data_IF_935663576673
#
_entry.id   IF_935663576673
#
_cell.length_a   1.000
_cell.length_b   1.000
_cell.length_c   1.000
_cell.angle_alpha   90.00
_cell.angle_beta   90.00
_cell.angle_gamma   90.00
#
_symmetry.space_group_name_H-M   'P 1'
#
loop_
_entity.id
_entity.type
_entity.pdbx_description
1 polymer ?
#
# COMPACT_ATOMS: atom_id res chain seq x y z
N UNK A 1 73.35 5.61 -8.88
CA UNK A 1 72.47 5.42 -8.50
C UNK A 1 72.23 5.07 -7.36
N UNK A 2 71.72 5.91 -6.13
CA UNK A 2 71.60 5.15 -4.23
C UNK A 2 70.87 6.02 -3.71
N UNK A 3 70.48 5.95 -2.58
CA UNK A 3 71.06 4.67 -1.41
C UNK A 3 69.98 3.94 -0.77
N UNK A 4 69.74 2.94 -0.07
CA UNK A 4 70.92 2.24 0.95
C UNK A 4 70.31 2.86 2.58
N UNK A 5 70.33 2.26 3.46
CA UNK A 5 69.93 2.11 4.94
C UNK A 5 69.48 1.98 6.01
N UNK A 6 69.42 1.56 6.59
CA UNK A 6 68.91 1.50 8.31
C UNK A 6 69.07 2.26 8.64
N UNK A 7 68.12 3.38 10.12
CA UNK A 7 68.30 2.58 11.33
C UNK A 7 67.01 3.08 12.48
N UNK A 8 67.13 2.17 13.36
CA UNK A 8 66.30 2.74 14.66
C UNK A 8 66.70 3.89 14.85
N UNK A 9 65.96 4.32 16.38
CA UNK A 9 66.40 5.01 17.18
C UNK A 9 65.55 5.43 18.39
N UNK A 10 65.89 5.41 19.28
CA UNK A 10 65.34 5.41 20.50
C UNK A 10 65.38 6.88 21.61
N UNK A 11 64.62 6.94 22.09
CA UNK A 11 64.65 8.23 23.39
C UNK A 11 63.98 8.55 23.64
N UNK A 12 63.17 7.93 25.14
CA UNK A 12 64.39 8.13 26.46
C UNK A 12 63.38 9.48 27.24
N UNK A 13 62.31 9.50 28.12
CA UNK A 13 62.42 9.96 29.36
C UNK A 13 62.39 11.53 29.43
N UNK A 14 61.46 11.82 30.50
CA UNK A 14 61.31 13.08 30.75
C UNK A 14 59.95 13.18 32.47
N UNK A 15 60.01 12.90 33.37
CA UNK A 15 59.57 12.35 34.43
C UNK A 15 59.98 13.64 35.80
N UNK A 16 59.42 14.67 36.02
CA UNK A 16 59.66 15.13 37.62
C UNK A 16 58.80 15.75 37.71
N UNK A 17 58.25 15.81 39.09
CA UNK A 17 56.87 16.53 40.34
C UNK A 17 57.86 18.51 40.62
N UNK A 18 56.33 18.75 40.78
CA UNK A 18 56.62 19.47 42.40
C UNK A 18 55.38 20.12 42.76
N UNK A 19 54.50 20.27 44.02
CA UNK A 19 53.63 21.12 44.84
C UNK A 19 52.65 20.85 44.32
N UNK A 20 51.95 21.11 45.33
CA UNK A 20 50.76 21.21 45.53
C UNK A 20 50.85 22.54 46.63
N UNK A 21 49.18 23.33 47.15
CA UNK A 21 48.76 23.85 47.99
C UNK A 21 47.37 23.17 48.53
N UNK A 22 47.39 22.49 50.19
CA UNK A 22 46.84 22.06 50.63
C UNK A 22 46.02 23.81 51.33
N UNK A 23 44.36 23.90 51.20
CA UNK A 23 43.74 24.51 51.98
C UNK A 23 42.58 24.22 52.62
N UNK A 24 42.45 23.41 53.43
CA UNK A 24 40.95 23.04 54.68
C UNK A 24 40.09 24.53 54.79
N UNK A 25 38.41 24.48 54.75
CA UNK A 25 37.87 24.90 55.30
C UNK A 25 36.35 24.19 55.23
N UNK A 26 35.78 24.29 56.29
CA UNK A 26 35.05 23.26 57.14
C UNK A 26 33.51 22.97 56.70
N UNK A 27 33.45 21.80 57.30
CA UNK A 27 32.02 21.21 56.84
C UNK A 27 30.66 22.12 58.54
N UNK A 28 30.35 23.24 57.83
CA UNK A 28 29.60 23.67 58.65
C UNK A 28 27.80 23.17 57.87
N UNK A 29 26.93 23.06 59.06
CA UNK A 29 25.77 22.73 58.97
C UNK A 29 24.65 23.56 59.16
N UNK A 30 23.51 24.38 57.98
CA UNK A 30 21.78 24.68 58.06
C UNK A 30 21.73 24.81 56.45
N UNK A 31 19.89 25.29 56.04
CA UNK A 31 19.70 24.16 56.89
C UNK A 31 18.15 23.57 55.87
N UNK A 32 17.85 22.62 55.58
CA UNK A 32 17.13 21.74 54.70
C UNK A 32 15.56 22.88 54.67
N UNK A 33 15.66 23.52 53.62
CA UNK A 33 14.31 24.67 53.11
C UNK A 33 13.34 23.67 52.48
N UNK A 34 12.40 22.48 52.93
CA UNK A 34 11.27 21.97 52.85
C UNK A 34 10.65 22.84 51.55
N UNK A 35 10.41 22.52 50.24
CA UNK A 35 9.22 22.85 49.64
C UNK A 35 8.19 21.98 49.47
N UNK A 36 6.96 21.97 49.37
CA UNK A 36 6.26 21.05 49.80
C UNK A 36 5.69 20.67 48.53
N UNK A 37 6.34 19.36 48.05
CA UNK A 37 5.56 18.81 47.05
C UNK A 37 3.94 18.41 47.11
N UNK A 38 2.96 18.78 46.26
CA UNK A 38 2.20 18.50 46.30
C UNK A 38 1.97 17.01 46.38
N UNK A 39 1.24 15.77 47.00
CA UNK A 39 1.19 14.82 46.84
C UNK A 39 -0.59 14.29 46.06
N UNK A 40 -0.59 13.52 44.63
CA UNK A 40 -1.39 13.22 43.83
C UNK A 40 -2.31 12.79 44.80
N UNK A 41 -3.69 13.45 45.61
CA UNK A 41 -4.73 12.60 46.26
C UNK A 41 -5.31 11.17 45.54
N UNK A 42 -5.18 10.26 46.60
CA UNK A 42 -5.90 8.79 46.51
C UNK A 42 -7.00 9.24 46.19
N UNK A 43 -7.33 8.73 45.27
CA UNK A 43 -8.91 8.80 44.65
C UNK A 43 -9.04 7.07 44.89
N UNK A 44 -10.01 6.47 46.16
CA UNK A 44 -10.43 5.74 46.61
C UNK A 44 -11.29 4.70 45.28
N UNK A 45 -11.16 3.43 44.80
CA UNK A 45 -12.03 3.05 43.58
C UNK A 45 -13.61 3.04 44.70
N UNK A 46 -14.30 3.75 43.58
CA UNK A 46 -15.69 3.54 43.72
C UNK A 46 -16.40 2.64 43.85
N UNK A 47 -16.67 1.52 44.14
CA UNK A 47 -17.03 0.33 44.48
C UNK A 47 -19.03 0.77 43.77
N UNK A 48 -19.05 0.55 42.36
CA UNK A 48 -20.33 0.27 41.72
C UNK A 48 -20.82 -1.21 42.24
N UNK A 49 -21.86 -1.52 42.62
CA UNK A 49 -22.75 -2.67 42.94
C UNK A 49 -23.12 -2.77 41.13
N UNK A 50 -23.20 -4.51 40.72
CA UNK A 50 -23.40 -4.65 39.67
C UNK A 50 -25.30 -4.63 39.84
N UNK A 51 -25.36 -3.96 38.50
CA UNK A 51 -26.75 -3.95 38.21
C UNK A 51 -27.14 -4.85 37.21
N UNK A 52 -28.23 -5.75 37.51
CA UNK A 52 -28.65 -7.22 36.86
C UNK A 52 -29.31 -6.27 35.65
N UNK A 53 -28.36 -6.93 34.64
CA UNK A 53 -28.10 -7.14 33.35
C UNK A 53 -29.55 -8.51 33.25
N UNK A 54 -30.73 -8.29 32.90
CA UNK A 54 -31.75 -9.72 32.10
C UNK A 54 -30.69 -10.04 31.10
N UNK A 55 -30.46 -11.55 30.99
CA UNK A 55 -30.44 -11.86 30.10
C UNK A 55 -30.97 -12.00 28.41
N UNK A 56 -30.53 -11.73 27.43
CA UNK A 56 -31.32 -11.40 25.96
C UNK A 56 -31.46 -13.08 25.57
N UNK A 57 -31.57 -13.77 25.02
CA UNK A 57 -31.55 -15.06 24.65
C UNK A 57 -30.63 -15.38 23.32
N UNK A 58 -29.90 -15.58 23.47
CA UNK A 58 -28.55 -16.15 22.33
C UNK A 58 -29.09 -16.66 21.36
N UNK A 59 -29.93 -16.78 20.83
CA UNK A 59 -30.13 -18.06 19.68
C UNK A 59 -28.70 -18.00 18.53
N UNK A 60 -28.34 -19.41 18.89
CA UNK A 60 -26.87 -19.42 17.52
C UNK A 60 -27.56 -19.68 16.51
N UNK A 61 -27.13 -18.83 15.51
CA UNK A 61 -27.00 -18.96 14.45
C UNK A 61 -26.43 -20.05 13.70
N UNK A 62 -26.88 -20.92 13.20
CA UNK A 62 -26.45 -22.29 12.79
C UNK A 62 -26.34 -21.97 10.97
N UNK A 63 -24.71 -21.71 10.79
CA UNK A 63 -24.63 -22.07 9.32
C UNK A 63 -24.44 -23.54 8.74
N UNK A 64 -25.32 -23.94 7.59
CA UNK A 64 -25.13 -25.50 7.30
C UNK A 64 -24.06 -25.32 6.61
N UNK A 65 -22.74 -25.93 6.60
CA UNK A 65 -21.69 -26.28 6.52
C UNK A 65 -22.60 -27.15 5.39
N UNK A 66 -21.90 -27.46 3.74
CA UNK A 66 -22.29 -28.01 3.01
C UNK A 66 -21.15 -29.55 3.20
N UNK A 67 -21.88 -30.70 3.47
CA UNK A 67 -21.23 -31.69 3.63
C UNK A 67 -20.95 -32.96 2.38
N UNK A 68 -19.40 -33.19 1.87
CA UNK A 68 -19.48 -33.96 0.35
C UNK A 68 -19.30 -35.49 0.73
N UNK A 69 -20.73 -35.91 0.83
CA UNK A 69 -20.67 -37.14 0.73
C UNK A 69 -21.90 -37.82 0.41
N UNK A 70 -22.44 -38.45 -0.49
CA UNK A 70 -23.33 -39.51 -0.79
C UNK A 70 -23.27 -39.90 -2.53
N UNK A 71 -22.32 -40.45 -3.48
CA UNK A 71 -22.21 -40.87 -4.80
C UNK A 71 -22.03 -42.66 -4.62
N UNK A 72 -22.60 -43.35 -4.28
CA UNK A 72 -22.90 -44.79 -4.51
C UNK A 72 -24.34 -45.34 -3.48
N UNK A 73 -24.60 -45.60 -4.98
CA UNK A 73 -25.04 -47.36 -5.07
C UNK A 73 -26.34 -47.47 -5.34
N UNK A 74 -26.89 -47.86 -6.60
CA UNK A 74 -27.54 -48.76 -7.39
C UNK A 74 -26.84 -49.57 -8.78
N UNK A 75 -27.15 -50.73 -8.41
CA UNK A 75 -28.49 -51.38 -8.39
C UNK A 75 -29.04 -52.15 -9.76
N UNK A 76 -28.44 -53.15 -10.26
CA UNK A 76 -28.28 -53.85 -11.16
C UNK A 76 -29.87 -54.69 -11.51
N UNK A 77 -30.90 -54.19 -12.78
CA UNK A 77 -31.86 -55.18 -13.42
C UNK A 77 -31.52 -55.59 -14.62
N UNK A 78 -31.58 -56.46 -15.12
CA UNK A 78 -30.97 -57.26 -16.39
C UNK A 78 -32.57 -56.96 -16.70
N UNK A 79 -32.35 -56.92 -18.46
CA UNK A 79 -33.78 -56.82 -19.22
C UNK A 79 -32.91 -57.05 -20.66
N UNK A 80 -33.03 -58.49 -20.95
CA UNK A 80 -33.13 -58.44 -22.13
C UNK A 80 -33.67 -57.93 -23.42
N UNK A 81 -33.26 -57.55 -24.36
CA UNK A 81 -33.76 -57.32 -25.85
C UNK A 81 -32.64 -57.35 -26.77
N UNK A 82 -33.52 -58.35 -27.78
CA UNK A 82 -33.20 -58.81 -29.03
C UNK A 82 -31.85 -58.20 -29.96
N UNK A 83 -31.07 -59.44 -30.50
CA UNK A 83 -30.01 -58.38 -31.43
C UNK A 83 -30.35 -58.12 -32.60
N UNK A 84 -30.04 -57.01 -33.19
CA UNK A 84 -29.86 -56.43 -34.31
C UNK A 84 -28.19 -56.80 -35.10
N UNK A 85 -28.42 -55.91 -36.36
CA UNK A 85 -27.03 -56.52 -37.00
C UNK A 85 -25.99 -56.08 -36.68
N UNK A 86 -25.08 -56.51 -36.60
CA UNK A 86 -23.72 -55.18 -35.72
C UNK A 86 -23.16 -54.24 -36.67
N UNK A 87 -23.35 -52.89 -36.55
CA UNK A 87 -22.18 -52.24 -37.36
C UNK A 87 -20.90 -52.48 -36.62
N UNK A 88 -19.85 -51.64 -36.98
CA UNK A 88 -18.20 -52.14 -36.65
C UNK A 88 -18.30 -50.66 -35.80
N UNK A 89 -17.43 -51.34 -34.65
CA UNK A 89 -17.37 -50.40 -33.51
C UNK A 89 -16.87 -48.89 -33.74
N UNK A 90 -17.07 -48.28 -33.73
CA UNK A 90 -16.31 -46.44 -33.75
C UNK A 90 -14.75 -46.98 -32.73
N UNK A 91 -14.04 -46.49 -33.24
CA UNK A 91 -12.66 -46.65 -32.88
C UNK A 91 -12.17 -46.14 -31.48
N UNK A 92 -12.28 -46.70 -30.76
CA UNK A 92 -12.49 -45.81 -28.92
C UNK A 92 -10.81 -45.13 -28.90
N UNK A 93 -10.84 -44.01 -29.96
CA UNK A 93 -9.49 -43.47 -29.34
C UNK A 93 -9.42 -43.04 -27.88
N UNK A 94 -8.75 -43.76 -26.88
CA UNK A 94 -8.39 -43.40 -25.45
C UNK A 94 -7.63 -42.05 -25.61
N UNK A 95 -8.03 -40.90 -25.41
CA UNK A 95 -7.54 -39.59 -24.94
C UNK A 95 -5.86 -40.46 -24.29
N UNK A 96 -4.92 -39.91 -25.09
CA UNK A 96 -3.63 -40.32 -24.30
C UNK A 96 -3.42 -38.79 -23.79
N UNK A 97 -4.01 -38.92 -22.50
CA UNK A 97 -3.96 -37.88 -21.44
C UNK A 97 -2.14 -38.10 -20.56
N UNK A 98 -1.94 -37.22 -21.55
CA UNK A 98 -0.38 -36.70 -21.12
C UNK A 98 -1.02 -35.60 -20.22
N UNK A 99 -0.78 -35.94 -18.99
CA UNK A 99 -1.68 -34.88 -17.89
C UNK A 99 0.36 -34.79 -17.35
N UNK A 100 0.85 -34.05 -17.88
CA UNK A 100 1.94 -32.93 -17.26
C UNK A 100 1.80 -33.09 -15.96
N UNK A 101 2.98 -33.48 -15.39
CA UNK A 101 2.44 -33.07 -13.62
C UNK A 101 2.70 -31.51 -13.74
N UNK A 102 1.32 -30.94 -13.19
CA UNK A 102 1.58 -29.86 -12.56
C UNK A 102 2.47 -29.17 -12.28
N UNK A 103 3.35 -28.21 -12.78
CA UNK A 103 4.72 -27.67 -11.96
C UNK A 103 4.68 -27.15 -10.74
N UNK A 104 3.46 -26.62 -10.47
CA UNK A 104 2.98 -25.77 -9.13
C UNK A 104 2.83 -27.09 -8.05
N UNK A 105 2.41 -28.60 -8.45
CA UNK A 105 1.84 -29.49 -7.47
C UNK A 105 2.76 -29.80 -6.54
N UNK A 106 2.29 -29.54 -5.71
CA UNK A 106 3.12 -29.81 -3.85
C UNK A 106 3.41 -28.37 -2.95
N UNK A 107 3.43 -27.13 -4.19
CA UNK A 107 4.06 -26.21 -3.81
C UNK A 107 3.23 -26.01 -1.94
N UNK A 108 4.13 -24.82 -1.28
CA UNK A 108 3.36 -24.50 0.07
C UNK A 108 2.29 -23.14 -0.23
N UNK A 109 1.09 -22.93 -0.68
CA UNK A 109 0.53 -21.48 -0.64
C UNK A 109 1.03 -20.87 -0.05
N UNK A 110 0.89 -18.97 -0.32
CA UNK A 110 1.11 -18.18 0.40
C UNK A 110 0.74 -17.82 1.54
N UNK A 111 -0.74 -18.24 1.49
CA UNK A 111 -1.56 -18.20 2.52
C UNK A 111 -1.07 -19.22 3.67
N UNK A 112 -0.24 -20.30 3.83
CA UNK A 112 0.54 -20.99 4.74
C UNK A 112 1.70 -21.19 5.31
N UNK A 113 2.33 -19.83 4.32
CA UNK A 113 3.75 -19.38 4.93
C UNK A 113 3.63 -18.34 5.79
N UNK A 114 4.80 -18.13 6.61
CA UNK A 114 4.75 -16.87 7.70
C UNK A 114 6.00 -16.57 8.08
N UNK A 115 6.09 -15.23 8.17
CA UNK A 115 7.29 -14.28 7.99
C UNK A 115 7.05 -13.35 9.34
N UNK A 116 8.50 -13.54 10.56
CA UNK A 116 8.36 -12.35 11.21
C UNK A 116 9.39 -10.97 10.49
N UNK A 117 8.54 -9.75 10.89
CA UNK A 117 8.74 -8.60 10.01
C UNK A 117 10.44 -8.19 10.71
N UNK A 118 10.90 -8.48 11.58
CA UNK A 118 12.77 -8.51 11.81
C UNK A 118 13.53 -9.39 10.89
N UNK A 119 12.91 -10.71 10.14
CA UNK A 119 13.82 -11.69 9.71
C UNK A 119 13.07 -12.12 8.54
N UNK A 120 12.63 -11.15 7.64
CA UNK A 120 12.33 -11.52 6.47
C UNK A 120 12.78 -12.16 5.29
N UNK A 121 12.81 -13.34 4.88
CA UNK A 121 13.77 -14.08 3.32
C UNK A 121 13.83 -12.76 2.34
N UNK A 122 15.18 -13.13 1.32
CA UNK A 122 15.06 -12.16 0.39
C UNK A 122 13.91 -12.51 -0.87
N UNK A 123 12.91 -13.59 -0.52
CA UNK A 123 11.81 -13.70 -1.30
C UNK A 123 11.18 -14.84 -0.71
N UNK A 124 10.18 -14.62 -0.32
CA UNK A 124 8.95 -14.92 -0.03
C UNK A 124 7.87 -16.70 -0.51
N UNK A 125 8.59 -16.09 -1.86
CA UNK A 125 8.01 -17.45 -2.72
C UNK A 125 9.45 -17.89 -3.49
N UNK A 126 10.23 -19.09 -3.12
CA UNK A 126 11.05 -19.45 -3.71
C UNK A 126 10.86 -20.34 -4.90
N UNK A 127 9.75 -20.46 -5.01
CA UNK A 127 9.49 -21.98 -5.80
C UNK A 127 9.36 -21.12 -7.39
N UNK A 128 9.02 -22.36 -8.46
CA UNK A 128 9.18 -22.21 -9.49
C UNK A 128 8.36 -22.71 -10.36
N UNK A 129 7.30 -22.40 -10.22
CA UNK A 129 6.04 -22.90 -11.23
C UNK A 129 5.74 -22.90 -11.86
N UNK A 130 4.54 -22.58 -12.84
CA UNK A 130 4.16 -22.01 -13.86
C UNK A 130 4.20 -20.75 -14.24
N UNK A 131 4.12 -19.88 -13.41
CA UNK A 131 4.68 -18.27 -13.68
C UNK A 131 5.84 -18.16 -13.64
N UNK A 132 6.66 -18.85 -13.18
CA UNK A 132 8.20 -18.81 -12.80
C UNK A 132 8.28 -18.56 -11.57
N UNK A 133 9.46 -17.60 -11.38
CA UNK A 133 9.51 -16.70 -10.00
C UNK A 133 9.52 -16.28 -9.53
N UNK A 134 9.68 -15.63 -8.43
CA UNK A 134 8.76 -14.32 -7.84
C UNK A 134 10.05 -13.17 -8.09
N UNK A 135 9.31 -12.22 -8.73
CA UNK A 135 9.99 -11.04 -9.50
C UNK A 135 10.97 -10.17 -8.84
N UNK A 136 10.49 -9.96 -7.94
CA UNK A 136 10.57 -9.08 -6.53
C UNK A 136 11.48 -9.70 -5.22
N UNK A 137 11.84 -8.65 -4.67
CA UNK A 137 12.16 -9.30 -2.95
C UNK A 137 11.38 -8.74 -1.71
N UNK A 138 11.41 -9.37 -0.26
CA UNK A 138 10.42 -9.18 0.41
C UNK A 138 11.08 -8.47 1.50
N UNK A 139 12.86 -8.31 1.13
CA UNK A 139 13.63 -7.73 2.44
C UNK A 139 13.60 -5.86 2.05
N UNK A 140 12.74 -5.07 2.10
CA UNK A 140 12.40 -3.53 1.59
C UNK A 140 12.94 -3.01 2.82
N UNK A 141 14.41 -2.11 2.73
CA UNK A 141 15.07 -1.29 3.92
C UNK A 141 15.37 -0.16 2.68
N UNK A 142 16.01 0.37 3.30
CA UNK A 142 16.78 1.67 3.17
C UNK A 142 18.18 1.14 1.49
N UNK A 143 18.44 -0.22 1.89
CA UNK A 143 18.91 -0.13 0.62
C UNK A 143 18.47 -0.73 -1.12
N UNK A 144 17.10 -0.73 -0.85
CA UNK A 144 16.11 -0.76 -1.80
C UNK A 144 14.81 -0.01 -2.30
N UNK A 145 14.89 0.83 -0.99
CA UNK A 145 14.30 2.37 -1.41
C UNK A 145 14.35 2.77 -2.72
N UNK A 146 13.32 3.65 -3.28
CA UNK A 146 13.47 4.21 -4.23
C UNK A 146 12.89 4.00 -6.10
N UNK A 147 12.75 4.97 -7.15
CA UNK A 147 12.21 4.37 -8.09
C UNK A 147 12.63 3.05 -8.83
N UNK A 148 13.29 2.61 -8.82
CA UNK A 148 14.06 0.88 -8.87
C UNK A 148 13.26 0.21 -8.31
N UNK A 149 12.69 0.15 -7.36
CA UNK A 149 12.62 -0.52 -6.24
C UNK A 149 11.34 -1.96 -6.76
N UNK A 150 12.23 -3.08 -6.37
CA UNK A 150 11.36 -4.47 -6.58
C UNK A 150 10.27 -5.09 -5.24
N UNK A 151 10.50 -4.06 -3.86
CA UNK A 151 9.81 -4.56 -2.64
C UNK A 151 8.25 -4.96 -3.25
N UNK A 152 8.39 -6.38 -2.63
CA UNK A 152 7.03 -6.92 -2.42
C UNK A 152 6.79 -7.33 -1.20
N UNK A 153 7.14 -6.81 -0.08
CA UNK A 153 6.31 -6.45 0.96
C UNK A 153 5.72 -4.84 0.86
N UNK A 154 4.47 -5.19 1.74
CA UNK A 154 3.70 -3.52 2.11
C UNK A 154 3.16 -3.93 3.17
N UNK A 155 2.54 -2.48 3.68
CA UNK A 155 2.39 -1.81 5.04
C UNK A 155 0.79 -1.52 5.23
N UNK A 156 0.45 -1.60 5.92
CA UNK A 156 -1.27 -1.19 6.07
C UNK A 156 -1.17 -0.66 7.46
N UNK A 157 -1.31 0.57 8.13
CA UNK A 157 -0.66 1.09 9.71
C UNK A 157 -1.41 1.80 9.89
N UNK A 158 -2.05 3.06 9.07
CA UNK A 158 -2.20 4.66 8.99
C UNK A 158 -2.69 5.51 7.79
N UNK A 159 -3.76 6.01 7.61
CA UNK A 159 -3.91 7.19 6.32
C UNK A 159 -2.28 7.51 6.21
N UNK A 160 -1.26 7.96 7.37
CA UNK A 160 0.08 8.27 6.73
C UNK A 160 1.00 7.07 6.54
N UNK A 161 0.65 6.25 6.95
CA UNK A 161 1.13 5.20 6.33
C UNK A 161 0.84 3.49 6.06
N UNK A 162 0.71 3.21 4.94
CA UNK A 162 0.54 2.74 3.97
C UNK A 162 1.44 2.27 2.29
N UNK A 163 0.92 1.02 1.66
CA UNK A 163 1.63 0.74 1.04
C UNK A 163 0.15 0.36 0.03
N UNK A 164 0.07 0.77 -1.80
CA UNK A 164 -0.40 0.26 -2.58
C UNK A 164 -0.11 -1.30 -3.40
N UNK A 165 -0.31 -1.86 -4.28
CA UNK A 165 0.53 -2.49 -5.49
C UNK A 165 0.53 -1.75 -6.68
N UNK A 166 1.27 -1.28 -7.74
CA UNK A 166 1.45 -0.62 -8.59
C UNK A 166 2.36 -1.49 -9.57
N UNK A 167 2.28 -0.54 -10.80
CA UNK A 167 3.52 -1.00 -11.64
C UNK A 167 5.08 -1.29 -11.04
N UNK A 168 5.83 -1.84 -11.74
CA UNK A 168 7.28 -2.23 -12.44
C UNK A 168 7.46 -1.19 -13.32
N UNK A 169 6.93 -1.23 -14.32
CA UNK A 169 7.50 -0.22 -15.60
C UNK A 169 6.06 1.00 -15.84
N UNK A 170 6.45 2.14 -16.28
CA UNK A 170 5.40 3.04 -16.53
C UNK A 170 3.81 2.07 -17.62
N UNK A 171 3.27 2.98 -17.07
CA UNK A 171 1.64 2.88 -18.09
C UNK A 171 1.20 0.89 -18.18
N UNK A 172 1.62 0.39 -16.81
CA UNK A 172 1.36 -1.19 -16.69
C UNK A 172 -0.08 -1.41 -17.09
N UNK A 173 -0.44 -2.27 -17.32
CA UNK A 173 -1.87 -2.81 -16.99
C UNK A 173 -2.50 -4.28 -15.82
N UNK A 174 -2.84 -3.56 -14.82
CA UNK A 174 -2.56 -4.15 -13.24
C UNK A 174 -3.11 -5.75 -14.11
N UNK A 175 -3.87 -6.04 -14.47
CA UNK A 175 -4.35 -7.83 -14.87
C UNK A 175 -3.58 -7.95 -15.43
N UNK A 176 -2.37 -7.40 -16.09
CA UNK A 176 -1.16 -7.95 -17.26
C UNK A 176 -0.20 -8.18 -16.39
N UNK A 177 0.05 -7.66 -14.86
CA UNK A 177 1.17 -7.73 -14.18
C UNK A 177 0.40 -7.97 -12.71
N UNK A 178 -0.21 -8.23 -12.48
CA UNK A 178 -0.76 -9.16 -10.88
C UNK A 178 0.17 -9.50 -10.07
N UNK A 179 1.06 -10.55 -11.03
CA UNK A 179 2.16 -11.94 -10.09
C UNK A 179 3.51 -11.21 -10.22
N UNK A 180 3.67 -9.65 -10.55
CA UNK A 180 4.77 -8.89 -10.50
C UNK A 180 4.60 -7.54 -9.93
N UNK A 181 3.99 -6.85 -9.71
CA UNK A 181 3.09 -5.44 -9.35
C UNK A 181 4.51 -5.52 -7.73
N UNK A 182 4.38 -4.26 -7.93
CA UNK A 182 5.47 -4.10 -6.40
C UNK A 182 4.87 -2.81 -5.84
N UNK A 183 5.59 -2.80 -4.26
CA UNK A 183 5.09 -1.77 -3.35
C UNK A 183 5.29 -0.22 -3.78
N UNK A 184 3.81 0.41 -3.68
CA UNK A 184 4.48 1.68 -3.85
C UNK A 184 4.18 2.59 -2.23
N UNK A 185 4.52 3.05 -1.96
CA UNK A 185 4.53 3.30 -0.42
C UNK A 185 4.60 4.65 0.26
N UNK A 186 3.54 5.44 1.12
CA UNK A 186 3.55 6.81 1.45
C UNK A 186 4.75 6.92 1.94
N UNK A 187 5.69 6.26 3.00
CA UNK A 187 6.32 6.58 3.43
C UNK A 187 8.02 5.84 3.13
N UNK A 188 9.02 6.67 2.49
CA UNK A 188 10.24 6.19 2.64
C UNK A 188 11.04 5.16 3.12
N UNK A 189 11.15 5.15 4.38
CA UNK A 189 11.36 4.05 5.46
C UNK A 189 10.94 2.83 5.22
N UNK A 190 9.90 2.58 3.89
CA UNK A 190 9.30 0.84 3.88
C UNK A 190 10.18 0.44 2.97
N UNK A 191 11.36 0.71 2.20
CA UNK A 191 12.31 0.44 1.70
C UNK A 191 11.75 -0.08 0.18
N UNK A 192 10.20 0.66 -0.19
CA UNK A 192 10.08 0.24 -1.62
C UNK A 192 9.85 1.72 -2.63
N UNK A 193 9.03 1.74 -3.05
CA UNK A 193 8.88 3.15 -4.29
C UNK A 193 7.74 4.02 -3.16
N UNK A 194 8.63 5.35 -3.85
CA UNK A 194 7.57 6.32 -2.75
C UNK A 194 6.33 6.54 -3.97
N UNK A 195 5.12 6.60 -3.24
CA UNK A 195 3.81 7.04 -3.58
C UNK A 195 4.23 8.97 -4.26
N UNK A 196 4.30 9.20 -4.83
CA UNK A 196 4.31 10.98 -4.88
C UNK A 196 3.49 11.52 -4.94
N UNK A 197 3.68 12.86 -4.62
CA UNK A 197 2.42 13.88 -3.98
C UNK A 197 1.69 14.12 -5.32
N UNK A 198 0.45 14.28 -5.10
CA UNK A 198 -0.44 14.62 -5.73
C UNK A 198 -1.47 12.87 -6.80
N UNK A 199 -0.60 11.89 -6.24
CA UNK A 199 -0.90 10.84 -6.66
C UNK A 199 -2.14 10.58 -5.89
N UNK A 200 -2.52 10.89 -4.50
CA UNK A 200 -4.04 10.42 -3.70
C UNK A 200 -4.49 11.60 -3.49
N UNK A 201 -5.75 11.29 -3.98
CA UNK A 201 -6.76 12.79 -4.36
C UNK A 201 -7.88 12.12 -2.63
N UNK A 202 -7.85 11.67 -2.34
CA UNK A 202 -8.71 11.15 -1.10
C UNK A 202 -8.22 9.85 -0.49
N UNK A 203 -8.29 9.47 0.50
CA UNK A 203 -8.01 8.64 1.31
C UNK A 203 -8.67 8.53 2.89
N UNK A 204 -9.34 7.67 3.37
CA UNK A 204 -9.92 7.08 4.15
C UNK A 204 -9.14 6.12 4.61
N UNK A 205 -8.90 5.56 6.16
CA UNK A 205 -8.02 4.89 7.03
C UNK A 205 -9.19 4.38 7.91
N UNK A 206 -9.45 2.77 8.11
CA UNK A 206 -10.44 2.63 9.09
C UNK A 206 -9.80 1.38 9.76
N UNK A 207 -9.86 1.39 10.93
CA UNK A 207 -9.39 0.38 12.08
C UNK A 207 -10.86 -0.30 12.76
N UNK A 208 -10.89 -1.93 12.37
CA UNK A 208 -12.27 -2.15 12.67
C UNK A 208 -11.75 -3.73 13.84
N UNK A 209 -12.63 -4.22 14.55
CA UNK A 209 -12.65 -5.14 15.15
C UNK A 209 -12.06 -6.81 14.75
N UNK A 210 -12.10 -6.86 13.58
CA UNK A 210 -11.51 -7.72 12.65
C UNK A 210 -10.83 -7.55 11.66
N UNK A 211 -10.38 -6.15 11.19
CA UNK A 211 -9.46 -6.07 9.89
C UNK A 211 -8.91 -4.35 10.17
N UNK A 212 -7.87 -3.96 9.34
CA UNK A 212 -7.87 -2.52 8.62
C UNK A 212 -8.18 -2.65 7.73
N UNK A 213 -8.50 -1.11 6.57
CA UNK A 213 -8.06 -0.73 5.38
C UNK A 213 -8.10 0.05 5.14
N UNK A 214 -7.35 0.50 3.85
CA UNK A 214 -7.16 1.71 3.57
C UNK A 214 -7.58 2.02 1.94
N UNK A 215 -8.76 2.98 1.86
CA UNK A 215 -9.35 3.07 0.71
C UNK A 215 -9.20 4.68 0.26
N UNK A 216 -9.32 4.96 -1.13
CA UNK A 216 -9.00 6.55 -1.53
C UNK A 216 -9.31 6.23 -3.07
N UNK A 217 -8.96 7.56 -3.99
CA UNK A 217 -8.88 7.92 -4.98
C UNK A 217 -7.48 8.21 -5.54
N UNK A 218 -7.18 8.25 -6.52
CA UNK A 218 -5.76 7.96 -6.99
C UNK A 218 -5.20 8.23 -8.80
N UNK A 219 -4.57 9.10 -9.02
CA UNK A 219 -4.14 9.16 -10.09
C UNK A 219 -2.99 7.95 -10.24
N UNK A 220 -3.72 7.00 -10.69
CA UNK A 220 -2.84 6.05 -10.77
C UNK A 220 -1.43 5.72 -11.83
N UNK A 221 -1.80 6.67 -12.74
CA UNK A 221 -0.42 7.06 -13.53
C UNK A 221 0.92 7.44 -12.85
N UNK A 222 0.85 7.98 -11.60
CA UNK A 222 2.05 8.42 -10.98
C UNK A 222 2.41 7.22 -10.41
N UNK A 223 1.33 6.49 -10.55
CA UNK A 223 2.13 4.75 -9.57
C UNK A 223 2.36 3.60 -11.01
N UNK A 224 3.37 3.85 -11.67
CA UNK A 224 3.20 3.29 -12.86
C UNK A 224 2.14 2.65 -13.49
N UNK A 225 1.00 2.56 -13.24
CA UNK A 225 -0.32 2.05 -13.50
C UNK A 225 -0.99 2.80 -15.12
N UNK A 226 -1.26 2.15 -16.44
CA UNK A 226 -2.00 3.02 -17.20
C UNK A 226 -3.22 4.05 -16.92
N UNK A 227 -3.43 4.95 -16.98
CA UNK A 227 -4.39 6.06 -16.86
C UNK A 227 -5.60 5.31 -17.17
N UNK A 228 -6.24 4.67 -18.12
CA UNK A 228 -7.49 3.95 -18.65
C UNK A 228 -7.46 2.40 -18.40
N UNK A 229 -6.71 1.87 -17.33
CA UNK A 229 -7.02 0.67 -16.49
C UNK A 229 -7.99 0.70 -15.84
N UNK A 230 -8.80 -0.26 -15.97
CA UNK A 230 -10.00 -0.45 -14.95
C UNK A 230 -9.91 -0.89 -13.27
N UNK A 231 -8.60 -1.77 -13.54
CA UNK A 231 -7.92 -2.22 -12.47
C UNK A 231 -8.28 -4.21 -12.57
N UNK A 232 -7.60 -4.40 -11.10
CA UNK A 232 -8.09 -5.90 -10.98
C UNK A 232 -7.84 -6.12 -9.51
N UNK A 233 -7.92 -7.28 -8.94
CA UNK A 233 -7.64 -7.97 -7.58
C UNK A 233 -6.17 -8.16 -7.02
N UNK A 234 -5.69 -7.72 -6.26
CA UNK A 234 -4.26 -8.65 -6.01
C UNK A 234 -4.46 -9.19 -4.13
N UNK A 235 -3.75 -10.27 -4.49
CA UNK A 235 -4.29 -11.33 -3.06
C UNK A 235 -3.37 -12.47 -2.35
N UNK A 236 -3.31 -13.18 -1.78
CA UNK A 236 -2.28 -14.25 -1.24
C UNK A 236 -3.23 -15.71 -2.23
N UNK A 237 -4.36 -15.46 -2.58
CA UNK A 237 -4.91 -16.79 -2.98
C UNK A 237 -4.14 -17.01 -4.50
N UNK A 238 -4.30 -15.70 -5.33
CA UNK A 238 -4.26 -15.87 -6.95
C UNK A 238 -3.44 -16.84 -7.21
N UNK A 239 -4.19 -17.28 -8.63
CA UNK A 239 -4.70 -19.05 -9.52
C UNK A 239 -3.42 -20.25 -9.44
N UNK A 240 -2.40 -19.95 -9.05
CA UNK A 240 -1.36 -20.83 -8.16
C UNK A 240 -1.23 -21.08 -7.18
N UNK A 241 -1.95 -20.53 -6.03
CA UNK A 241 -2.04 -20.48 -4.23
C UNK A 241 -0.36 -19.83 -3.78
N UNK A 242 0.23 -19.08 -5.36
CA UNK A 242 1.21 -18.18 -4.62
C UNK A 242 1.44 -16.84 -4.74
N UNK A 243 0.22 -15.97 -5.04
CA UNK A 243 -0.43 -14.68 -4.69
C UNK A 243 -0.01 -13.91 -5.72
N UNK A 244 -0.71 -12.69 -6.45
CA UNK A 244 -0.89 -11.90 -7.36
C UNK A 244 -0.66 -10.53 -7.05
N UNK A 245 0.76 -9.50 -6.39
CA UNK A 245 2.04 -10.66 -6.46
C UNK A 245 2.43 -11.18 -5.55
N UNK A 246 3.07 -12.38 -6.83
CA UNK A 246 4.09 -13.91 -6.63
C UNK A 246 4.49 -13.65 -4.87
N UNK A 247 4.75 -14.18 -4.20
CA UNK A 247 5.31 -13.90 -2.73
C UNK A 247 5.12 -12.83 -2.03
N UNK A 248 3.98 -11.73 -2.22
CA UNK A 248 3.76 -10.50 -2.24
C UNK A 248 3.04 -10.87 -0.18
N UNK A 249 3.28 -10.10 0.35
CA UNK A 249 3.35 -10.11 1.92
C UNK A 249 2.83 -8.96 2.49
N UNK A 250 2.27 -8.72 3.68
CA UNK A 250 1.44 -7.70 3.98
C UNK A 250 1.54 -7.83 5.55
N UNK A 251 2.18 -6.52 6.19
CA UNK A 251 2.10 -6.13 7.56
C UNK A 251 1.26 -5.01 7.87
N UNK A 252 0.87 -5.25 9.49
CA UNK A 252 0.19 -4.00 9.96
C UNK A 252 0.82 -4.15 11.55
N UNK A 253 0.72 -2.72 11.69
CA UNK A 253 0.97 -2.49 13.63
C UNK A 253 -0.32 -2.22 14.34
N UNK A 254 -1.11 -1.89 13.33
CA UNK A 254 -2.83 -1.15 13.57
C UNK A 254 -4.15 -2.87 13.85
N UNK A 255 -3.72 -3.98 14.15
CA UNK A 255 -4.95 -4.80 14.67
C UNK A 255 -5.41 -4.38 16.16
N UNK A 256 -6.28 -4.30 16.21
CA UNK A 256 -6.79 -4.08 17.63
C UNK A 256 -6.65 -5.06 18.45
N UNK A 257 -6.63 -6.21 17.86
CA UNK A 257 -6.12 -7.58 19.07
C UNK A 257 -5.10 -7.61 19.40
N UNK A 258 -4.03 -7.63 18.35
CA UNK A 258 -2.79 -7.97 18.45
C UNK A 258 -1.93 -6.91 19.03
N UNK A 259 -1.69 -5.57 18.27
CA UNK A 259 -1.14 -4.37 18.57
C UNK A 259 -1.40 -3.33 18.66
N UNK A 260 -2.57 -2.86 18.63
CA UNK A 260 -3.57 -1.58 18.91
C UNK A 260 -2.57 -0.05 18.57
N UNK A 261 -1.22 -0.49 17.61
CA UNK A 261 -0.85 0.92 17.01
C UNK A 261 0.46 0.67 17.82
N UNK A 262 0.84 -0.15 18.90
CA UNK A 262 1.59 -0.11 18.91
C UNK A 262 3.47 -0.37 19.01
N UNK A 263 3.47 -0.28 17.47
CA UNK A 263 4.30 -0.45 16.45
C UNK A 263 5.44 -1.58 16.70
N UNK A 264 4.51 -3.03 16.93
CA UNK A 264 4.79 -4.31 16.58
C UNK A 264 4.35 -4.54 15.37
N UNK A 265 5.31 -4.98 14.40
CA UNK A 265 4.38 -5.47 12.87
C UNK A 265 4.06 -7.46 13.24
N UNK A 266 3.06 -7.30 12.45
CA UNK A 266 2.31 -8.75 12.79
C UNK A 266 2.02 -8.63 11.41
N UNK A 267 2.36 -9.91 10.54
CA UNK A 267 1.63 -10.20 9.19
C UNK A 267 0.52 -10.69 9.17
N UNK A 268 -0.60 -9.99 8.65
CA UNK A 268 -1.30 -10.49 7.70
C UNK A 268 -1.68 -11.02 6.60
N UNK A 269 -1.96 -12.23 6.64
CA UNK A 269 -2.30 -13.88 6.03
C UNK A 269 -3.20 -12.95 4.83
N UNK A 270 -4.53 -13.04 5.45
CA UNK A 270 -5.66 -12.91 4.70
C UNK A 270 -5.56 -11.22 4.30
N UNK A 271 -5.79 -11.12 2.82
CA UNK A 271 -5.83 -9.32 2.26
C UNK A 271 -6.16 -9.76 1.05
N UNK A 272 -6.78 -8.50 0.77
CA UNK A 272 -6.90 -7.89 -0.92
C UNK A 272 -6.71 -6.61 -0.82
N UNK A 273 -6.77 -6.22 -1.83
CA UNK A 273 -5.69 -4.93 -3.01
C UNK A 273 -6.35 -4.36 -4.22
N UNK A 274 -7.18 -4.05 -4.32
CA UNK A 274 -8.00 -3.57 -5.62
C UNK A 274 -7.04 -2.01 -6.57
N UNK A 275 -6.92 -1.72 -7.30
CA UNK A 275 -5.82 -1.00 -7.87
C UNK A 275 -6.66 -0.71 -9.63
N UNK A 276 -6.87 0.44 -9.91
CA UNK A 276 -7.58 0.62 -11.09
C UNK A 276 -8.86 2.00 -11.14
N UNK A 277 -9.02 2.52 -12.36
CA UNK A 277 -10.61 3.19 -12.35
C UNK A 277 -10.47 4.17 -11.81
N UNK A 278 -9.30 4.92 -11.42
CA UNK A 278 -8.97 6.16 -10.67
C UNK A 278 -9.40 5.72 -9.11
N UNK A 279 -9.78 4.89 -8.82
CA UNK A 279 -9.36 4.59 -7.27
C UNK A 279 -8.87 3.18 -6.65
N UNK A 280 -8.63 3.34 -5.79
CA UNK A 280 -7.81 2.02 -4.20
C UNK A 280 -8.71 1.76 -3.54
N UNK A 281 -8.18 0.36 -2.98
CA UNK A 281 -8.62 -0.22 -1.54
C UNK A 281 -7.56 -1.13 -1.12
N UNK A 282 -6.72 -1.15 -0.21
CA UNK A 282 -6.59 -2.51 0.58
C UNK A 282 -6.97 -2.84 2.25
N UNK A 283 -7.48 -4.12 2.15
CA UNK A 283 -7.65 -4.76 3.26
C UNK A 283 -6.56 -5.60 3.99
N UNK A 284 -6.51 -5.72 5.02
CA UNK A 284 -5.84 -6.55 5.99
C UNK A 284 -6.65 -6.77 6.96
N UNK A 285 -6.90 -8.46 6.99
CA UNK A 285 -7.59 -9.07 7.86
C UNK A 285 -6.95 -9.75 9.22
N UNK A 286 -7.34 -9.59 10.68
CA UNK A 286 -6.71 -9.97 11.76
C UNK A 286 -6.80 -11.46 11.50
N UNK A 287 -4.92 -12.17 11.76
CA UNK A 287 -5.13 -13.56 11.62
C UNK A 287 -5.82 -14.35 12.91
N UNK A 288 -6.29 -13.05 13.90
CA UNK A 288 -6.77 -13.89 15.33
C UNK A 288 -8.27 -14.10 15.14
N UNK A 289 -8.66 -13.27 14.07
CA UNK A 289 -10.13 -13.01 14.07
C UNK A 289 -11.04 -14.44 13.67
N UNK A 290 -11.83 -14.28 13.75
CA UNK A 290 -13.30 -15.44 13.78
C UNK A 290 -12.75 -15.82 12.00
N UNK A 291 -12.78 -14.95 11.08
CA UNK A 291 -13.40 -14.99 9.81
C UNK A 291 -12.86 -14.27 9.06
N UNK A 292 -11.33 -14.13 8.93
CA UNK A 292 -10.47 -13.31 8.45
C UNK A 292 -10.34 -13.50 6.96
N UNK A 293 -10.35 -14.61 6.42
CA UNK A 293 -10.85 -15.58 4.87
C UNK A 293 -12.13 -14.83 4.32
N UNK A 294 -13.16 -14.92 5.20
CA UNK A 294 -14.28 -13.84 5.09
C UNK A 294 -14.38 -12.41 4.93
N UNK A 295 -13.59 -11.55 5.58
CA UNK A 295 -13.48 -9.94 5.61
C UNK A 295 -12.74 -9.82 4.22
N UNK A 296 -11.45 -11.00 4.10
CA UNK A 296 -10.74 -10.26 2.94
C UNK A 296 -10.64 -11.85 2.12
N UNK A 297 -12.44 -11.76 1.69
CA UNK A 297 -12.32 -12.72 0.51
C UNK A 297 -12.14 -12.34 -0.96
N UNK A 298 -11.38 -13.36 -1.29
CA UNK A 298 -11.07 -13.38 -3.30
C UNK A 298 -11.51 -13.61 -4.13
N UNK A 299 -12.90 -14.36 -4.18
CA UNK A 299 -13.72 -14.90 -5.18
C UNK A 299 -14.28 -13.46 -5.54
N UNK A 300 -14.60 -12.85 -4.95
CA UNK A 300 -15.29 -11.76 -5.72
C UNK A 300 -14.18 -9.88 -6.36
N UNK A 301 -13.51 -10.62 -6.59
CA UNK A 301 -11.98 -9.69 -7.59
C UNK A 301 -12.78 -8.78 -8.63
N UNK A 302 -13.74 -9.52 -9.41
CA UNK A 302 -14.65 -8.26 -10.98
C UNK A 302 -15.22 -7.61 -10.46
N UNK A 303 -16.22 -7.82 -8.78
CA UNK A 303 -16.92 -6.46 -8.32
C UNK A 303 -16.24 -5.25 -7.96
N UNK A 304 -15.11 -5.26 -6.98
CA UNK A 304 -13.90 -4.38 -7.43
C UNK A 304 -14.50 -3.85 -5.47
N UNK A 305 -13.81 -2.08 -5.35
CA UNK A 305 -13.71 -1.48 -4.19
C UNK A 305 -15.46 -1.64 -3.30
N UNK A 306 -16.06 -1.58 -4.09
CA UNK A 306 -17.58 -1.09 -3.58
C UNK A 306 -18.30 -2.21 -2.94
N UNK A 307 -17.79 -3.04 -3.30
CA UNK A 307 -18.26 -4.11 -2.62
C UNK A 307 -17.37 -5.19 -1.97
N UNK A 308 -16.09 -5.14 -2.20
CA UNK A 308 -14.93 -5.65 -1.25
C UNK A 308 -14.48 -5.31 -0.26
N UNK A 309 -14.73 -3.76 -0.36
CA UNK A 309 -14.05 -2.58 1.06
C UNK A 309 -14.50 -1.53 0.69
N UNK A 310 -16.17 -1.37 1.20
CA UNK A 310 -16.91 -0.72 0.81
C UNK A 310 -16.95 0.88 1.70
N UNK A 311 -16.86 1.68 1.24
CA UNK A 311 -16.21 3.09 2.17
C UNK A 311 -17.12 4.04 1.10
N UNK A 312 -16.77 6.03 1.53
CA UNK A 312 -17.39 6.68 1.07
C UNK A 312 -16.57 7.14 -0.47
N UNK A 313 -14.93 6.79 -0.59
CA UNK A 313 -14.52 7.36 -1.64
C UNK A 313 -14.66 8.61 -1.88
N UNK A 314 -14.14 9.37 -0.58
CA UNK A 314 -14.54 11.25 -1.05
C UNK A 314 -13.62 11.82 -1.31
N UNK A 315 -13.58 12.54 -2.28
CA UNK A 315 -12.25 13.59 -3.15
C UNK A 315 -12.02 14.61 -1.80
N UNK A 316 -10.71 14.54 -2.07
CA UNK A 316 -10.69 16.03 -1.13
C UNK A 316 -10.38 15.39 0.53
N UNK A 317 -10.91 14.36 0.78
CA UNK A 317 -11.41 13.60 2.36
C UNK A 317 -9.81 12.84 2.84
N UNK A 318 -9.15 13.47 4.07
CA UNK A 318 -7.91 12.60 4.72
C UNK A 318 -8.08 12.15 5.83
N UNK A 319 -8.63 10.92 6.26
CA UNK A 319 -8.88 10.65 7.76
C UNK A 319 -8.51 9.34 8.06
N UNK A 320 -9.11 9.13 9.15
CA UNK A 320 -8.27 7.78 9.74
C UNK A 320 -9.75 7.89 10.86
N UNK A 321 -10.12 6.69 10.91
CA UNK A 321 -11.68 6.28 11.72
C UNK A 321 -11.67 4.88 12.32
N UNK A 322 -12.18 4.67 13.57
CA UNK A 322 -13.02 3.47 13.98
C UNK A 322 -14.20 3.19 12.81
N UNK A 323 -14.17 2.09 12.88
CA UNK A 323 -15.42 1.29 12.46
C UNK A 323 -15.80 0.30 13.02
N UNK A 324 -17.18 -0.25 12.75
CA UNK A 324 -18.16 -1.45 12.63
C UNK A 324 -17.29 -2.08 11.58
N UNK A 325 -17.46 -3.74 11.68
CA UNK A 325 -17.17 -4.87 10.50
C UNK A 325 -18.05 -4.23 9.56
N UNK A 326 -17.12 -4.47 8.30
CA UNK A 326 -18.33 -5.23 6.89
C UNK A 326 -19.33 -6.17 7.21
N UNK A 327 -20.40 -6.10 6.26
CA UNK A 327 -20.87 -7.76 5.97
C UNK A 327 -19.72 -8.64 5.31
N UNK A 328 -19.60 -10.00 5.08
CA UNK A 328 -18.51 -10.44 4.18
C UNK A 328 -19.09 -9.80 2.77
N UNK A 329 -17.97 -10.17 1.99
CA UNK A 329 -18.24 -9.27 0.49
C UNK A 329 -19.02 -10.64 -0.43
N UNK A 330 -20.35 -10.17 -1.18
CA UNK A 330 -21.10 -11.10 -1.64
C UNK A 330 -22.44 -11.42 -0.42
N UNK A 331 -22.19 -11.47 0.86
CA UNK A 331 -23.20 -11.20 1.55
C UNK A 331 -23.86 -10.42 1.54
N UNK A 332 -25.47 -9.99 2.24
CA UNK A 332 -26.36 -9.34 1.99
C UNK A 332 -27.83 -9.25 2.56
N UNK A 333 -28.21 -8.52 3.47
CA UNK A 333 -29.75 -8.54 3.46
C UNK A 333 -30.58 -7.77 2.76
N UNK A 334 -31.90 -8.78 1.96
CA UNK A 334 -32.93 -8.52 1.41
C UNK A 334 -34.07 -8.74 1.78
N UNK A 335 -34.62 -7.82 2.05
CA UNK A 335 -36.55 -8.14 2.86
C UNK A 335 -36.55 -8.79 4.31
N UNK A 336 -35.14 -8.23 5.15
CA UNK A 336 -35.30 -9.23 6.44
C UNK A 336 -34.51 -10.71 6.09
N UNK A 337 -33.94 -10.86 5.03
CA UNK A 337 -33.59 -12.29 5.04
C UNK A 337 -31.67 -12.10 4.20
N UNK A 338 -30.96 -12.64 4.65
CA UNK A 338 -29.87 -13.19 4.46
C UNK A 338 -29.33 -13.87 3.22
N UNK A 339 -28.95 -12.79 2.28
CA UNK A 339 -28.68 -13.32 0.78
C UNK A 339 -27.12 -13.65 0.75
N UNK A 340 -27.12 -14.91 -0.18
CA UNK A 340 -25.42 -14.53 -0.61
C UNK A 340 -25.69 -14.81 -2.16
N UNK A 341 -24.58 -13.64 -3.42
CA UNK A 341 -24.15 -13.29 -4.37
C UNK A 341 -23.63 -13.91 -4.68
N UNK A 342 -23.26 -14.78 -6.18
CA UNK A 342 -22.15 -15.57 -6.43
C UNK A 342 -21.86 -14.94 -7.65
N UNK A 343 -20.81 -14.95 -7.76
CA UNK A 343 -20.11 -13.87 -9.00
C UNK A 343 -20.03 -15.02 -10.27
N UNK A 344 -20.52 -14.47 -11.36
CA UNK A 344 -20.75 -15.65 -12.42
C UNK A 344 -19.22 -16.00 -12.83
N UNK A 345 -19.38 -17.09 -13.37
CA UNK A 345 -18.04 -17.85 -13.93
C UNK A 345 -18.67 -17.92 -15.10
N UNK A 346 -17.92 -18.64 -16.32
CA UNK A 346 -16.21 -18.37 -16.09
C UNK A 346 -16.17 -16.77 -16.28
N UNK A 347 -15.21 -16.10 -15.85
CA UNK A 347 -14.69 -14.52 -16.76
C UNK A 347 -15.28 -13.96 -17.41
N UNK A 348 -15.70 -14.60 -18.55
CA UNK A 348 -15.97 -14.10 -20.06
C UNK A 348 -17.86 -13.81 -19.75
N UNK A 349 -18.24 -14.24 -18.52
CA UNK A 349 -19.61 -14.34 -18.59
C UNK A 349 -19.62 -12.34 -17.80
N UNK A 350 -20.50 -11.75 -18.53
CA UNK A 350 -19.97 -10.09 -18.25
C UNK A 350 -21.01 -9.99 -16.90
N UNK A 351 -20.70 -8.98 -15.99
CA UNK A 351 -21.26 -8.77 -14.60
C UNK A 351 -21.65 -7.17 -15.40
N UNK A 352 -22.99 -7.55 -15.42
CA UNK A 352 -24.02 -5.85 -16.37
C UNK A 352 -24.66 -5.16 -14.76
N UNK A 353 -25.57 -6.34 -13.63
CA UNK A 353 -25.65 -5.63 -12.67
C UNK A 353 -25.20 -6.27 -11.69
N UNK A 354 -25.65 -5.60 -10.31
CA UNK A 354 -25.71 -6.53 -8.76
C UNK A 354 -27.01 -5.96 -8.58
N UNK A 355 -27.19 -7.15 -7.75
CA UNK A 355 -28.57 -7.23 -7.13
C UNK A 355 -28.59 -6.99 -5.64
N UNK A 356 -27.80 -5.92 -5.02
CA UNK A 356 -27.73 -4.86 -4.35
C UNK A 356 -26.43 -4.07 -3.80
N UNK A 357 -26.59 -3.17 -2.77
CA UNK A 357 -25.23 -2.05 -2.61
C UNK A 357 -24.80 -2.45 -1.66
N UNK A 358 -23.47 -3.08 -1.45
CA UNK A 358 -22.80 -2.92 -0.58
C UNK A 358 -23.36 -1.53 0.61
N UNK A 359 -23.46 -2.42 2.05
CA UNK A 359 -23.81 -1.32 2.92
C UNK A 359 -21.99 -0.85 3.58
N UNK A 360 -21.64 0.59 3.68
CA UNK A 360 -20.73 1.27 4.55
C UNK A 360 -20.52 1.33 5.89
N UNK A 361 -19.49 0.08 6.50
CA UNK A 361 -19.78 -0.02 7.72
C UNK A 361 -19.98 1.52 8.51
N UNK A 362 -20.45 1.45 9.85
CA UNK A 362 -20.79 2.85 10.29
C UNK A 362 -19.05 3.27 10.86
N UNK A 363 -19.11 4.51 11.02
CA UNK A 363 -17.66 4.88 11.40
C UNK A 363 -17.66 5.89 12.68
N UNK A 364 -16.52 5.82 13.26
CA UNK A 364 -16.80 6.73 14.33
C UNK A 364 -15.29 6.90 14.65
N UNK A 365 -14.72 8.25 16.12
CA UNK A 365 -13.94 8.57 16.20
C UNK A 365 -12.79 9.47 14.90
N UNK A 366 -13.64 9.90 13.85
CA UNK A 366 -12.83 10.09 12.46
C UNK A 366 -12.29 11.38 12.84
N UNK A 367 -10.40 11.14 12.80
CA UNK A 367 -9.40 12.59 13.12
C UNK A 367 -9.37 12.75 11.19
N UNK A 368 -9.49 14.12 10.83
CA UNK A 368 -8.86 14.56 9.66
C UNK A 368 -7.46 15.17 9.44
N UNK A 369 -7.33 14.57 8.25
CA UNK A 369 -5.84 15.26 8.31
C UNK A 369 -5.77 16.16 6.83
N UNK A 370 -4.82 17.06 6.65
CA UNK A 370 -4.25 18.16 5.27
C UNK A 370 -3.87 16.64 4.24
N UNK A 371 -3.75 16.41 3.11
CA UNK A 371 -3.20 16.04 2.31
C UNK A 371 -1.47 15.91 2.26
N UNK A 372 -1.13 17.24 2.87
CA UNK A 372 -0.06 17.01 3.22
C UNK A 372 0.82 16.55 4.49
N UNK A 373 -0.06 15.99 5.26
CA UNK A 373 -0.11 14.91 6.25
C UNK A 373 0.32 13.48 6.02
N UNK A 374 0.12 13.51 5.16
CA UNK A 374 0.15 11.83 4.20
C UNK A 374 1.35 11.69 3.57
N UNK A 375 1.93 12.62 2.76
CA UNK A 375 2.69 12.99 1.92
C UNK A 375 4.27 13.44 3.17
N UNK A 376 5.06 12.64 3.46
CA UNK A 376 6.03 13.16 4.39
C UNK A 376 6.90 14.22 3.75
N UNK A 377 7.00 15.44 4.05
CA UNK A 377 7.63 15.93 3.44
C UNK A 377 9.18 15.84 3.43
N UNK A 378 9.76 15.21 2.38
CA UNK A 378 11.17 15.32 1.30
C UNK A 378 11.13 17.02 1.20
N UNK A 379 11.79 16.98 1.98
CA UNK A 379 13.04 18.02 1.72
C UNK A 379 13.68 17.58 0.78
N UNK A 380 13.99 17.07 -0.33
CA UNK A 380 14.97 16.67 -1.42
C UNK A 380 15.63 18.00 -1.08
N UNK A 381 17.09 17.68 -0.62
CA UNK A 381 18.07 18.96 -0.80
C UNK A 381 18.32 19.26 -2.10
N UNK A 382 17.86 19.50 -2.79
CA UNK A 382 18.20 20.22 -3.85
C UNK A 382 19.80 21.21 -3.57
N UNK A 383 20.64 20.55 -3.81
CA UNK A 383 22.15 21.36 -3.78
C UNK A 383 21.87 22.88 -3.97
N UNK A 384 22.23 24.07 -3.81
CA UNK A 384 21.75 25.44 -4.28
C UNK A 384 22.43 25.58 -5.48
N UNK A 385 22.29 25.87 -6.65
CA UNK A 385 22.47 26.10 -7.76
C UNK A 385 23.37 27.94 -7.64
N UNK A 386 24.04 27.24 -7.62
CA UNK A 386 25.00 29.02 -7.58
C UNK A 386 24.27 29.94 -8.37
N UNK A 387 24.08 30.67 -7.73
CA UNK A 387 23.11 32.04 -8.50
C UNK A 387 24.56 33.11 -8.40
N UNK A 388 24.66 33.37 -9.77
CA UNK A 388 25.91 34.49 -9.98
C UNK A 388 25.26 35.70 -9.71
N UNK A 389 25.73 36.20 -9.07
CA UNK A 389 25.81 37.29 -8.21
C UNK A 389 25.95 38.83 -8.67
N UNK A 390 25.23 39.37 -9.45
CA UNK A 390 25.16 40.60 -10.09
C UNK A 390 25.20 41.63 -8.83
N UNK A 391 26.18 42.54 -8.73
CA UNK A 391 26.11 43.51 -7.30
C UNK A 391 24.76 44.35 -7.97
N UNK A 392 24.12 45.08 -6.88
CA UNK A 392 22.96 46.11 -6.89
C UNK A 392 23.56 47.35 -7.10
N UNK A 393 22.97 48.12 -7.60
CA UNK A 393 23.51 49.86 -7.75
C UNK A 393 22.77 50.35 -6.70
N UNK A 394 23.73 51.28 -5.37
CA UNK A 394 22.41 52.15 -4.96
C UNK A 394 23.38 52.60 -3.93
N UNK A 395 23.85 53.95 -4.13
CA UNK A 395 24.58 54.99 -3.16
C UNK A 395 24.87 56.59 -3.68
N UNK A 396 24.08 57.58 -3.60
CA UNK A 396 25.03 58.65 -3.69
C UNK A 396 25.40 58.98 -2.21
N UNK A 397 26.26 59.84 -3.02
CA UNK A 397 26.76 61.18 -2.26
C UNK A 397 26.78 62.16 -3.43
N UNK A 398 27.05 63.48 -2.47
CA UNK A 398 26.37 64.83 -3.54
C UNK A 398 27.91 65.53 -3.07
N UNK A 399 28.50 65.76 -4.18
CA UNK A 399 29.15 67.14 -4.71
C UNK A 399 29.63 67.91 -5.60
N UNK A 400 28.70 69.14 -5.56
CA UNK A 400 29.63 70.19 -6.49
C UNK A 400 30.07 70.19 -7.55
N UNK A 401 29.56 71.20 -8.90
CA UNK A 401 30.43 72.19 -9.32
C UNK A 401 30.45 72.13 -10.75
N UNK A 402 30.03 72.61 -11.91
CA UNK A 402 29.69 72.96 -13.12
C UNK A 402 30.78 73.55 -13.40
N UNK A 403 31.32 74.07 -14.45
CA UNK A 403 30.33 73.99 -16.10
C UNK A 403 31.29 73.70 -16.69
N UNK A 404 31.10 73.36 -18.67
CA UNK A 404 31.53 73.80 -19.78
C UNK A 404 31.56 72.99 -20.72
N UNK A 405 30.93 73.94 -21.87
CA UNK A 405 30.83 73.15 -23.16
C UNK A 405 29.73 72.34 -23.54
N UNK A 406 28.81 72.07 -24.67
CA UNK A 406 28.98 73.43 -26.20
C UNK A 406 28.67 72.65 -27.15
N UNK A 407 27.34 72.70 -27.35
CA UNK A 407 27.12 71.96 -29.38
C UNK A 407 27.83 70.79 -29.80
N UNK A 408 27.26 70.65 -31.11
CA UNK A 408 25.95 70.92 -31.79
C UNK A 408 25.50 69.12 -32.28
N UNK A 409 24.07 69.18 -32.79
CA UNK A 409 23.56 69.00 -34.14
C UNK A 409 24.29 67.76 -35.21
N UNK A 410 24.02 66.41 -35.05
CA UNK A 410 23.44 66.14 -36.63
C UNK A 410 22.14 65.31 -36.16
N UNK A 411 20.96 65.15 -37.86
CA UNK A 411 20.03 64.44 -37.24
C UNK A 411 20.37 63.70 -39.23
N UNK A 412 19.46 62.53 -39.24
CA UNK A 412 18.77 61.71 -40.17
C UNK A 412 18.34 60.61 -39.60
N UNK A 413 16.58 59.83 -39.63
CA UNK A 413 16.41 60.02 -40.74
C UNK A 413 16.80 58.83 -42.38
N UNK A 414 15.67 57.80 -41.83
CA UNK A 414 14.41 57.97 -42.32
C UNK A 414 14.02 55.95 -42.00
N UNK A 415 13.30 55.84 -41.06
CA UNK A 415 11.41 55.30 -41.86
C UNK A 415 11.59 54.30 -42.95
N UNK A 416 10.91 53.70 -43.37
CA UNK A 416 8.91 53.56 -43.52
C UNK A 416 8.69 52.08 -42.86
N UNK A 417 7.47 52.20 -42.24
CA UNK A 417 6.26 51.04 -42.45
C UNK A 417 6.00 49.46 -43.04
N UNK A 418 5.63 48.59 -42.45
CA UNK A 418 4.18 48.00 -42.29
C UNK A 418 4.05 47.00 -43.66
N UNK A 419 2.96 46.06 -43.38
CA UNK A 419 1.60 45.86 -42.94
C UNK A 419 0.96 44.63 -42.78
N UNK A 420 0.65 43.82 -41.71
CA UNK A 420 -0.69 43.65 -41.77
C UNK A 420 -1.34 42.57 -42.58
N UNK A 421 -1.75 41.63 -41.91
CA UNK A 421 -2.88 40.67 -43.15
C UNK A 421 -3.41 39.60 -42.52
N UNK A 422 -5.08 39.40 -42.48
CA UNK A 422 -5.69 38.53 -41.55
C UNK A 422 -6.91 37.78 -43.01
N UNK A 423 -6.65 36.72 -42.83
CA UNK A 423 -8.15 35.95 -43.36
C UNK A 423 -7.87 34.62 -42.46
N UNK A 424 -8.55 34.03 -41.85
CA UNK A 424 -9.71 33.14 -41.66
C UNK A 424 -10.16 31.52 -42.80
N UNK A 425 -10.62 30.86 -41.68
CA UNK A 425 -12.27 29.51 -41.97
C UNK A 425 -11.43 28.54 -42.83
N UNK A 426 -12.05 27.45 -42.39
CA UNK A 426 -12.78 26.53 -42.73
C UNK A 426 -12.10 24.83 -42.92
N UNK A 427 -12.76 23.93 -41.93
CA UNK A 427 -13.07 22.60 -41.96
C UNK A 427 -12.48 21.68 -43.07
N UNK A 428 -12.36 20.43 -42.42
CA UNK A 428 -12.82 19.04 -42.87
C UNK A 428 -12.68 18.23 -42.05
N UNK A 429 -13.90 17.27 -42.06
CA UNK A 429 -13.51 15.76 -41.47
C UNK A 429 -12.63 14.51 -41.69
N UNK A 430 -12.67 13.58 -41.13
CA UNK A 430 -12.53 12.13 -41.01
C UNK A 430 -11.00 11.24 -42.14
N UNK A 431 -11.10 10.71 -41.49
CA UNK A 431 -10.94 8.64 -41.75
C UNK A 431 -10.81 7.83 -40.85
N UNK A 432 -11.76 6.60 -40.62
CA UNK A 432 -11.79 5.62 -39.97
C UNK A 432 -10.99 4.24 -40.29
N UNK A 433 -10.45 3.86 -39.00
CA UNK A 433 -9.52 2.36 -39.33
C UNK A 433 -8.07 2.16 -40.27
N UNK A 434 -7.57 1.33 -39.06
CA UNK A 434 -7.38 0.01 -39.70
C UNK A 434 -6.35 -0.71 -38.54
N UNK A 435 -6.76 -2.14 -38.14
CA UNK A 435 -6.27 -2.75 -37.12
C UNK A 435 -6.33 -2.77 -35.60
#
# INVERSE_FOLDING_TARGET
MARSFFSTLVLVMGASTVAGVLAQYPAGAAPALAIPVPTPAAVAPAVIAPSAATPIPSAPLAYPLPNPAMVQLAGTTAVASAAGPQQPAPAIFAPSASSTPDPDAGLVPLTQKRFDWNNLPYQADTDNGKRGRQSGYNICNSTTAGPGSLCQTAVINSVADFCLWGGTTKDSIIGNIEGQAVAWCTKPTRGARLIPAGALTGVQFMRTPDYVQVTGLINQALIDIASGDYGGELDPHGADERGNPMGAIVFTDSFTSLTNGNGTYVQAVEWHSFMGGGKFCSKACDPTGLYPAQFCQHIYDRIGCEYNAPASYASGVFESCEGDNQDFPGIYVSAGTTMTYTQPQPETVPITTMPYTAQIPKSSNCVRYSSTAIYPTTSISVAPIATMTTPPSGGHPTSTKAPGGSQNNEAHGTSVSSAIGLTLLASVLAFISML
#
